data_IF_814255072985
#
_entry.id   IF_814255072985
#
_cell.length_a   1.000
_cell.length_b   1.000
_cell.length_c   1.000
_cell.angle_alpha   90.00
_cell.angle_beta   90.00
_cell.angle_gamma   90.00
#
_symmetry.space_group_name_H-M   'P 1'
#
loop_
_entity.id
_entity.type
_entity.pdbx_description
1 polymer ?
#
# COMPACT_ATOMS: atom_id res chain seq x y z
N UNK A 1 13.90 -9.66 -3.76
CA UNK A 1 12.90 -8.10 -3.68
C UNK A 1 12.96 -8.61 -5.60
N UNK A 2 14.40 -9.21 -5.89
CA UNK A 2 14.33 -8.98 -7.98
C UNK A 2 13.25 -9.67 -8.07
N UNK A 3 12.78 -11.37 -7.59
CA UNK A 3 11.69 -11.43 -8.68
C UNK A 3 10.19 -10.76 -8.25
N UNK A 4 10.08 -10.36 -7.30
CA UNK A 4 8.66 -9.49 -6.58
C UNK A 4 8.72 -8.08 -7.48
N UNK A 5 9.99 -6.95 -7.68
CA UNK A 5 10.38 -6.00 -8.52
C UNK A 5 9.73 -7.04 -9.76
N UNK A 6 10.93 -7.23 -10.82
CA UNK A 6 10.55 -7.73 -11.66
C UNK A 6 9.17 -8.19 -11.91
N UNK A 7 8.32 -8.74 -11.32
CA UNK A 7 6.98 -9.12 -11.46
C UNK A 7 5.92 -7.86 -11.22
N UNK A 8 6.00 -6.51 -10.40
CA UNK A 8 5.46 -5.50 -10.49
C UNK A 8 5.54 -4.56 -11.32
N UNK A 9 7.19 -4.64 -11.78
CA UNK A 9 7.47 -4.19 -13.47
C UNK A 9 6.77 -4.33 -14.26
N UNK A 10 6.81 -5.62 -14.40
CA UNK A 10 5.97 -6.32 -15.42
C UNK A 10 4.68 -5.76 -15.37
N UNK A 11 3.78 -5.83 -14.65
CA UNK A 11 2.12 -5.44 -14.80
C UNK A 11 2.07 -3.88 -14.80
N UNK A 12 3.32 -3.02 -14.14
CA UNK A 12 2.81 -1.88 -14.59
C UNK A 12 3.38 -1.16 -15.63
N UNK A 13 4.29 -1.88 -16.47
CA UNK A 13 4.93 -1.59 -17.85
C UNK A 13 3.97 -2.04 -18.73
N UNK A 14 3.63 -3.60 -18.72
CA UNK A 14 2.52 -4.03 -19.69
C UNK A 14 0.88 -2.55 -19.54
N UNK A 15 0.60 -3.00 -18.16
CA UNK A 15 -0.28 -1.69 -18.66
C UNK A 15 -0.23 -0.51 -18.86
N UNK A 16 1.09 0.27 -18.75
CA UNK A 16 1.28 1.64 -19.20
C UNK A 16 1.17 1.38 -20.72
N UNK A 17 2.16 0.77 -21.18
CA UNK A 17 1.97 0.22 -22.87
C UNK A 17 0.82 0.08 -23.54
N UNK A 18 0.13 -1.03 -23.02
CA UNK A 18 -1.52 -1.19 -22.98
C UNK A 18 -2.11 0.02 -23.32
N UNK A 19 -2.03 1.05 -21.89
CA UNK A 19 -2.97 2.27 -22.69
C UNK A 19 -2.37 3.27 -23.59
N UNK A 20 -1.43 3.35 -23.74
CA UNK A 20 -0.89 4.41 -24.69
C UNK A 20 -0.68 3.98 -26.01
N UNK A 21 -0.49 2.79 -26.14
CA UNK A 21 -0.71 2.25 -27.56
C UNK A 21 -1.83 1.96 -28.13
N UNK A 22 -3.21 1.53 -27.06
CA UNK A 22 -4.40 1.59 -26.79
C UNK A 22 -5.25 2.87 -27.18
N UNK A 23 -5.02 3.93 -26.61
CA UNK A 23 -5.14 5.15 -27.10
C UNK A 23 -4.83 5.84 -28.48
N UNK A 24 -3.97 5.55 -29.04
CA UNK A 24 -3.51 5.61 -30.72
C UNK A 24 -4.23 4.65 -31.33
N UNK A 25 -4.56 3.86 -31.19
CA UNK A 25 -5.59 2.50 -32.29
C UNK A 25 -6.77 2.57 -31.53
N UNK A 26 -7.33 3.27 -31.27
CA UNK A 26 -9.01 3.20 -30.45
C UNK A 26 -9.40 2.25 -29.58
N UNK A 27 -8.70 1.69 -29.30
CA UNK A 27 -8.80 0.31 -28.13
C UNK A 27 -7.89 -0.79 -28.12
N UNK A 28 -7.65 -1.92 -27.29
CA UNK A 28 -7.26 -2.56 -27.27
C UNK A 28 -7.49 -4.27 -28.64
N UNK A 29 -6.68 -4.32 -29.00
CA UNK A 29 -6.69 -5.23 -30.05
C UNK A 29 -5.58 -6.49 -29.79
N UNK A 30 -5.68 -7.64 -30.45
CA UNK A 30 -4.32 -8.99 -30.35
C UNK A 30 -3.11 -8.11 -30.03
N UNK A 31 -3.10 -7.51 -31.21
CA UNK A 31 -1.67 -7.21 -31.34
C UNK A 31 -0.92 -6.26 -30.38
N UNK A 32 -1.71 -5.30 -29.75
CA UNK A 32 -1.66 -4.23 -28.65
C UNK A 32 -1.25 -4.98 -27.72
N UNK A 33 -2.55 -5.96 -26.91
CA UNK A 33 -2.43 -6.69 -26.18
C UNK A 33 -0.99 -7.68 -26.05
N UNK A 34 -0.44 -8.50 -27.25
CA UNK A 34 0.79 -9.12 -26.65
C UNK A 34 1.66 -8.02 -26.77
N UNK A 35 1.96 -6.75 -27.68
CA UNK A 35 3.58 -6.38 -27.36
C UNK A 35 3.50 -5.68 -26.51
N UNK A 36 2.17 -5.14 -25.67
CA UNK A 36 2.67 -4.48 -24.44
C UNK A 36 3.10 -5.70 -23.27
N UNK A 37 2.49 -6.75 -23.08
CA UNK A 37 3.36 -8.15 -22.79
C UNK A 37 4.50 -8.01 -22.63
N UNK A 38 5.31 -7.95 -23.99
CA UNK A 38 6.02 -7.76 -24.26
C UNK A 38 6.84 -7.13 -24.00
N UNK A 39 6.90 -5.84 -23.88
CA UNK A 39 7.06 -4.24 -23.31
C UNK A 39 7.73 -4.49 -21.92
N UNK A 40 6.14 -4.95 -21.19
CA UNK A 40 6.85 -5.98 -19.77
C UNK A 40 7.61 -6.62 -19.38
N UNK A 41 7.74 -7.58 -20.21
CA UNK A 41 9.07 -8.93 -20.21
C UNK A 41 10.23 -8.38 -20.79
N UNK A 42 10.61 -7.73 -21.26
CA UNK A 42 11.59 -6.60 -21.21
C UNK A 42 12.05 -5.91 -20.11
N UNK A 43 11.12 -4.61 -19.55
CA UNK A 43 11.30 -4.22 -18.05
C UNK A 43 11.35 -5.19 -17.08
N UNK A 44 10.46 -6.55 -17.08
CA UNK A 44 10.70 -6.88 -15.96
C UNK A 44 12.07 -8.27 -16.00
N UNK A 45 13.11 -8.08 -17.24
CA UNK A 45 13.96 -8.51 -17.27
C UNK A 45 15.32 -7.57 -17.06
N UNK A 46 14.56 -6.65 -17.65
CA UNK A 46 15.82 -5.53 -17.52
C UNK A 46 15.80 -5.70 -15.44
N UNK A 47 15.02 -5.10 -14.52
CA UNK A 47 15.14 -4.84 -13.30
C UNK A 47 15.37 -6.33 -12.81
N UNK A 48 15.24 -7.60 -13.33
CA UNK A 48 15.75 -8.74 -12.81
C UNK A 48 17.57 -8.76 -12.67
N UNK A 49 17.83 -8.51 -13.62
CA UNK A 49 19.17 -9.01 -13.76
C UNK A 49 20.03 -7.37 -13.20
N UNK A 50 19.39 -6.21 -13.29
CA UNK A 50 20.48 -5.40 -12.43
C UNK A 50 20.25 -5.01 -10.88
N UNK A 51 19.31 -5.52 -10.61
CA UNK A 51 19.40 -5.78 -9.02
C UNK A 51 19.91 -7.12 -8.57
N UNK A 52 21.17 -7.15 -7.88
CA UNK A 52 22.18 -7.78 -7.44
C UNK A 52 21.99 -8.70 -6.46
N UNK A 53 21.96 -10.13 -7.00
CA UNK A 53 21.48 -11.50 -6.67
C UNK A 53 21.61 -11.64 -5.27
N UNK A 54 20.69 -12.37 -4.24
CA UNK A 54 20.69 -12.63 -3.05
C UNK A 54 21.74 -13.40 -2.88
N UNK A 55 22.85 -12.47 -1.96
CA UNK A 55 24.15 -13.54 -1.67
C UNK A 55 23.46 -14.61 -0.55
N UNK A 56 23.24 -15.90 -0.93
CA UNK A 56 23.39 -16.98 0.21
C UNK A 56 24.82 -17.06 0.50
N UNK A 57 25.55 -15.82 1.54
CA UNK A 57 26.60 -16.03 1.86
C UNK A 57 26.89 -15.10 3.01
N UNK A 58 26.25 -15.23 3.72
CA UNK A 58 26.73 -14.47 5.16
C UNK A 58 25.55 -14.79 6.47
N UNK A 59 25.26 -16.13 6.06
CA UNK A 59 24.67 -16.58 7.43
C UNK A 59 25.85 -17.11 8.49
N UNK A 60 27.30 -16.51 8.71
CA UNK A 60 27.97 -16.44 9.33
C UNK A 60 27.03 -16.48 10.69
N UNK A 61 26.65 -17.60 11.39
CA UNK A 61 26.03 -17.70 12.75
C UNK A 61 26.98 -16.63 13.68
N UNK A 62 26.42 -15.57 13.81
CA UNK A 62 26.51 -15.47 15.43
C UNK A 62 25.68 -16.48 16.10
N UNK A 63 26.52 -17.93 16.33
CA UNK A 63 26.21 -18.76 17.53
C UNK A 63 26.04 -17.99 18.79
N UNK A 64 24.80 -17.23 18.73
CA UNK A 64 23.91 -16.66 20.12
C UNK A 64 22.68 -16.58 20.02
N UNK A 65 21.62 -16.88 20.32
CA UNK A 65 20.41 -17.54 20.11
C UNK A 65 19.35 -18.78 19.58
N UNK A 66 19.94 -20.00 19.50
CA UNK A 66 19.68 -20.56 18.62
C UNK A 66 18.01 -21.49 18.99
N UNK A 67 17.38 -20.57 20.41
CA UNK A 67 15.89 -21.19 20.75
C UNK A 67 15.04 -20.18 19.91
N UNK A 68 15.64 -18.66 19.80
CA UNK A 68 15.06 -18.15 19.21
C UNK A 68 14.54 -17.86 17.55
N UNK A 69 15.50 -18.34 17.19
CA UNK A 69 16.07 -18.43 15.77
C UNK A 69 14.71 -19.32 15.02
N UNK A 70 14.83 -20.66 15.82
CA UNK A 70 13.87 -21.83 15.66
C UNK A 70 12.21 -22.00 15.75
N UNK A 71 12.06 -21.09 16.47
CA UNK A 71 10.41 -20.69 17.07
C UNK A 71 10.34 -19.67 15.79
N UNK A 72 11.18 -18.73 15.32
CA UNK A 72 10.54 -17.65 14.17
C UNK A 72 10.51 -18.56 13.04
N UNK A 73 11.05 -19.61 13.12
CA UNK A 73 10.79 -20.45 11.46
C UNK A 73 9.52 -20.91 11.70
N UNK A 74 9.37 -21.79 12.85
CA UNK A 74 7.82 -22.22 13.05
C UNK A 74 6.56 -21.03 12.81
N UNK A 75 6.61 -20.25 13.20
CA UNK A 75 5.73 -18.56 12.89
C UNK A 75 5.42 -18.34 12.19
N UNK A 76 6.75 -18.31 11.33
CA UNK A 76 6.45 -17.73 9.95
C UNK A 76 5.60 -18.79 9.17
N UNK A 77 6.17 -20.16 9.34
CA UNK A 77 5.49 -21.36 8.53
C UNK A 77 4.15 -21.79 8.82
N UNK A 78 3.62 -21.17 9.85
CA UNK A 78 2.36 -21.23 10.42
C UNK A 78 1.46 -20.24 9.97
N UNK A 79 1.93 -18.98 9.84
CA UNK A 79 1.26 -17.67 9.44
C UNK A 79 1.08 -17.68 8.36
N UNK A 80 2.36 -18.36 7.53
CA UNK A 80 2.35 -18.60 5.72
C UNK A 80 1.43 -19.28 5.66
N UNK A 81 1.44 -20.59 6.28
CA UNK A 81 0.02 -21.28 5.93
C UNK A 81 -0.94 -21.20 6.11
N UNK A 82 -1.36 -20.30 6.95
CA UNK A 82 -2.93 -19.65 7.28
C UNK A 82 -2.93 -18.13 5.94
N UNK A 83 -2.26 -17.98 5.65
CA UNK A 83 -1.88 -16.77 4.27
C UNK A 83 -2.51 -17.44 2.95
N UNK A 84 -1.67 -18.99 2.95
CA UNK A 84 -2.06 -19.63 1.85
C UNK A 84 -3.36 -20.20 1.60
N UNK A 85 -3.99 -20.49 2.90
CA UNK A 85 -5.46 -21.15 2.75
C UNK A 85 -6.10 -20.27 2.52
N UNK A 86 -5.86 -18.91 3.27
CA UNK A 86 -6.92 -17.32 3.22
C UNK A 86 -6.84 -17.31 1.50
N UNK A 87 -5.39 -16.83 1.12
CA UNK A 87 -5.16 -16.55 -0.57
C UNK A 87 -6.19 -17.67 -1.33
N UNK A 88 -5.84 -18.78 -1.76
CA UNK A 88 -6.46 -20.07 -2.41
C UNK A 88 -7.62 -19.97 -2.22
N UNK A 89 -8.33 -20.57 -0.71
CA UNK A 89 -9.80 -20.30 -0.47
C UNK A 89 -10.68 -18.86 -1.54
N UNK A 90 -9.85 -18.05 -1.25
CA UNK A 90 -10.31 -16.18 -1.69
C UNK A 90 -10.58 -15.97 -3.48
N UNK A 91 -9.45 -16.82 -3.43
CA UNK A 91 -8.92 -16.05 -5.55
C UNK A 91 -9.41 -17.68 -6.17
N UNK A 92 -9.68 -18.28 -6.01
CA UNK A 92 -9.91 -19.84 -6.59
C UNK A 92 -11.68 -20.13 -6.17
N UNK A 93 -12.09 -19.30 -5.93
CA UNK A 93 -13.34 -19.11 -5.33
C UNK A 93 -14.42 -17.57 -5.54
N UNK A 94 -13.48 -17.06 -6.07
CA UNK A 94 -13.18 -15.42 -6.29
C UNK A 94 -14.52 -15.28 -6.85
N UNK A 95 -15.39 -16.14 -7.77
CA UNK A 95 -16.98 -16.76 -8.39
C UNK A 95 -16.55 -18.03 -8.67
N UNK A 96 -17.63 -18.80 -8.64
CA UNK A 96 -17.98 -20.04 -9.16
C UNK A 96 -19.57 -20.31 -9.36
N UNK A 97 -19.28 -21.69 -10.58
CA UNK A 97 -20.36 -22.29 -10.80
C UNK A 97 -21.76 -22.61 -9.89
N UNK A 98 -22.35 -23.00 -9.01
CA UNK A 98 -23.17 -24.17 -8.72
C UNK A 98 -24.24 -24.21 -9.26
N UNK A 99 -24.36 -25.22 -10.10
CA UNK A 99 -25.37 -26.16 -11.21
C UNK A 99 -25.71 -24.21 -12.43
N UNK A 100 -26.49 -24.03 -12.06
CA UNK A 100 -27.11 -22.85 -13.51
C UNK A 100 -26.71 -21.50 -12.43
N UNK A 101 -26.40 -21.03 -11.51
CA UNK A 101 -25.82 -19.93 -10.40
C UNK A 101 -24.63 -19.76 -10.06
N UNK A 102 -24.25 -18.37 -10.62
CA UNK A 102 -23.15 -17.48 -10.42
C UNK A 102 -22.76 -17.33 -8.86
N UNK A 103 -22.05 -18.24 -8.43
CA UNK A 103 -21.44 -17.75 -6.60
C UNK A 103 -20.45 -17.12 -6.19
N UNK A 104 -20.63 -16.19 -5.27
CA UNK A 104 -18.96 -15.43 -5.33
C UNK A 104 -19.31 -15.68 -3.33
N UNK A 105 -18.17 -16.24 -3.19
CA UNK A 105 -17.32 -16.58 -1.63
C UNK A 105 -17.77 -15.30 -0.72
N UNK A 106 -17.62 -14.38 -1.08
CA UNK A 106 -17.49 -13.02 0.11
C UNK A 106 -18.83 -12.30 -0.26
N UNK A 107 -19.62 -11.83 0.67
CA UNK A 107 -20.97 -11.05 0.51
C UNK A 107 -20.07 -9.63 0.46
N UNK A 108 -19.24 -9.09 0.39
CA UNK A 108 -17.94 -7.73 0.84
C UNK A 108 -17.93 -8.22 -0.79
N UNK A 109 -17.29 -8.83 -2.04
CA UNK A 109 -16.99 -8.67 -3.23
C UNK A 109 -17.91 -8.85 -4.42
N UNK A 110 -19.77 -9.34 -4.23
CA UNK A 110 -20.52 -9.44 -4.76
C UNK A 110 -20.80 -8.04 -5.38
N UNK A 111 -20.83 -6.50 -5.08
CA UNK A 111 -20.77 -5.45 -5.77
C UNK A 111 -19.79 -5.50 -6.49
N UNK A 112 -18.09 -5.33 -6.19
CA UNK A 112 -17.24 -5.16 -6.62
C UNK A 112 -16.50 -6.06 -7.87
N UNK A 113 -17.00 -6.85 -7.18
CA UNK A 113 -16.55 -7.87 -8.37
C UNK A 113 -17.27 -8.12 -9.98
N UNK A 114 -18.48 -7.95 -9.94
CA UNK A 114 -19.44 -6.83 -11.12
C UNK A 114 -18.89 -6.07 -11.57
N UNK A 115 -18.71 -4.76 -10.90
CA UNK A 115 -17.73 -3.63 -11.52
C UNK A 115 -16.35 -3.87 -11.96
N UNK A 116 -15.38 -4.46 -11.54
CA UNK A 116 -14.53 -5.33 -12.38
C UNK A 116 -14.17 -6.36 -12.95
N UNK A 117 -15.95 -6.88 -13.15
CA UNK A 117 -15.83 -7.92 -14.78
C UNK A 117 -15.82 -6.90 -15.55
N UNK A 118 -17.37 -5.92 -15.50
CA UNK A 118 -17.47 -5.25 -16.13
C UNK A 118 -16.07 -4.20 -16.92
N UNK A 119 -15.46 -3.88 -15.98
CA UNK A 119 -14.85 -2.98 -17.02
C UNK A 119 -13.49 -4.24 -17.53
N UNK A 120 -12.85 -5.43 -17.12
CA UNK A 120 -12.03 -6.60 -17.59
C UNK A 120 -12.72 -6.58 -19.48
N UNK A 121 -13.74 -6.73 -19.31
CA UNK A 121 -14.77 -6.96 -20.37
C UNK A 121 -14.66 -5.65 -21.67
N UNK A 122 -14.93 -4.51 -20.78
CA UNK A 122 -15.04 -3.32 -21.96
C UNK A 122 -13.64 -3.25 -22.06
N UNK A 123 -12.59 -3.08 -21.66
CA UNK A 123 -11.01 -3.00 -22.29
C UNK A 123 -11.03 -4.56 -23.06
N UNK A 124 -11.61 -5.29 -23.22
CA UNK A 124 -11.29 -6.94 -23.69
C UNK A 124 -11.79 -6.65 -24.99
N UNK A 125 -13.17 -5.75 -25.05
CA UNK A 125 -13.76 -5.83 -26.07
C UNK A 125 -13.07 -4.57 -27.28
N UNK A 126 -11.98 -3.74 -26.91
CA UNK A 126 -11.52 -3.05 -27.67
C UNK A 126 -12.35 -2.01 -28.07
N UNK A 127 -12.85 -1.44 -26.44
CA UNK A 127 -13.43 0.09 -26.16
C UNK A 127 -12.89 1.36 -26.46
N UNK A 128 -12.60 2.21 -27.12
CA UNK A 128 -11.54 3.34 -27.04
C UNK A 128 -11.16 3.87 -25.80
N UNK A 129 -9.81 3.99 -25.20
CA UNK A 129 -9.08 3.79 -24.13
C UNK A 129 -8.85 5.82 -24.27
N UNK A 130 -9.26 6.47 -23.10
CA UNK A 130 -10.02 5.76 -22.18
C UNK A 130 -11.32 6.18 -21.91
N UNK A 131 -12.35 4.57 -21.77
CA UNK A 131 -13.78 4.38 -21.95
C UNK A 131 -14.67 5.25 -20.89
N UNK A 132 -15.82 5.21 -21.50
CA UNK A 132 -17.31 6.11 -21.06
C UNK A 132 -17.55 4.95 -20.01
N UNK A 133 -17.59 5.93 -19.19
CA UNK A 133 -18.41 4.79 -17.68
C UNK A 133 -19.15 3.67 -18.04
N UNK A 134 -19.58 2.49 -17.91
CA UNK A 134 -20.37 1.75 -17.90
C UNK A 134 -21.25 1.59 -17.02
N UNK A 135 -21.61 2.77 -16.00
CA UNK A 135 -22.40 2.76 -14.88
C UNK A 135 -23.19 4.69 -14.94
N UNK A 136 -22.16 5.36 -15.50
CA UNK A 136 -22.70 6.76 -15.65
C UNK A 136 -22.71 7.19 -16.61
N UNK A 137 -23.86 7.28 -17.78
CA UNK A 137 -24.01 8.28 -19.05
C UNK A 137 -23.08 9.53 -18.96
N UNK A 138 -22.90 9.90 -20.17
CA UNK A 138 -21.76 11.22 -20.42
C UNK A 138 -20.64 11.06 -19.12
N UNK A 139 -20.38 10.34 -18.60
CA UNK A 139 -18.77 10.09 -17.99
C UNK A 139 -17.98 9.61 -18.50
N UNK A 140 -16.56 9.77 -18.22
CA UNK A 140 -15.71 8.63 -17.80
C UNK A 140 -15.36 7.67 -17.08
N UNK A 141 -14.81 6.68 -17.00
CA UNK A 141 -14.74 6.02 -16.46
C UNK A 141 -13.43 6.82 -15.10
N UNK A 142 -14.56 6.37 -14.10
CA UNK A 142 -13.96 7.35 -13.06
C UNK A 142 -13.42 6.01 -11.69
N UNK A 143 -12.42 5.53 -12.19
CA UNK A 143 -11.76 4.52 -11.49
C UNK A 143 -10.30 4.15 -11.42
N UNK A 144 -9.44 4.08 -10.44
CA UNK A 144 -8.01 3.43 -11.01
C UNK A 144 -8.01 1.95 -11.32
N UNK A 145 -7.97 2.30 -12.52
CA UNK A 145 -8.71 0.50 -13.37
C UNK A 145 -7.50 -0.02 -13.96
N UNK A 146 -6.40 0.43 -13.25
CA UNK A 146 -4.72 -0.40 -13.97
C UNK A 146 -4.97 -2.06 -13.83
N UNK A 147 -5.25 -2.52 -12.66
CA UNK A 147 -5.43 -3.63 -12.29
C UNK A 147 -6.14 -4.61 -13.81
N UNK A 148 -7.39 -4.38 -13.42
CA UNK A 148 -8.93 -4.00 -14.56
C UNK A 148 -8.40 -4.26 -16.29
N UNK A 149 -7.47 -2.68 -16.67
CA UNK A 149 -6.72 -3.27 -18.01
C UNK A 149 -5.77 -4.31 -18.24
N UNK A 150 -4.60 -4.61 -17.03
CA UNK A 150 -3.88 -5.60 -17.15
C UNK A 150 -4.41 -7.07 -17.24
N UNK A 151 -5.79 -7.11 -16.87
CA UNK A 151 -6.60 -8.25 -16.98
C UNK A 151 -7.51 -8.34 -18.33
N UNK A 152 -7.69 -7.33 -18.42
CA UNK A 152 -8.17 -6.71 -20.27
C UNK A 152 -7.03 -7.15 -21.28
N UNK A 153 -6.20 -6.85 -20.66
CA UNK A 153 -4.96 -7.45 -22.08
C UNK A 153 -4.62 -8.99 -21.80
N UNK A 154 -5.02 -9.70 -21.15
CA UNK A 154 -5.02 -11.30 -20.96
C UNK A 154 -6.34 -11.38 -21.48
N UNK A 155 -7.60 -11.43 -21.55
CA UNK A 155 -8.77 -11.36 -21.31
C UNK A 155 -8.63 -11.27 -23.33
N UNK A 156 -8.77 -10.14 -23.64
CA UNK A 156 -8.27 -10.04 -25.44
C UNK A 156 -7.05 -10.78 -25.88
N UNK A 157 -6.02 -11.46 -25.21
CA UNK A 157 -5.49 -12.73 -25.80
C UNK A 157 -6.29 -13.63 -25.54
N UNK A 158 -7.26 -14.13 -25.39
CA UNK A 158 -8.07 -15.00 -25.27
C UNK A 158 -8.20 -16.07 -23.66
N UNK A 159 -7.30 -15.47 -23.05
CA UNK A 159 -7.17 -16.24 -21.80
C UNK A 159 -8.73 -15.96 -21.16
N UNK A 160 -8.93 -17.17 -20.25
CA UNK A 160 -10.31 -17.58 -19.64
C UNK A 160 -10.63 -16.37 -18.11
N UNK A 161 -11.54 -15.81 -18.22
CA UNK A 161 -11.37 -14.91 -16.91
C UNK A 161 -11.71 -15.68 -15.74
N UNK A 162 -12.14 -17.07 -15.35
CA UNK A 162 -11.96 -17.55 -13.95
C UNK A 162 -10.35 -17.93 -13.61
N UNK A 163 -10.23 -18.77 -14.31
CA UNK A 163 -8.25 -19.13 -14.15
C UNK A 163 -7.47 -17.62 -14.03
N UNK A 164 -7.70 -16.57 -15.24
CA UNK A 164 -6.52 -15.78 -15.22
C UNK A 164 -6.50 -14.68 -13.84
N UNK A 165 -8.54 -14.80 -13.20
CA UNK A 165 -8.49 -13.71 -12.02
C UNK A 165 -8.12 -14.35 -10.84
N UNK A 166 -8.00 -16.11 -10.45
CA UNK A 166 -7.89 -16.85 -9.71
C UNK A 166 -5.85 -16.66 -9.50
N UNK A 167 -5.13 -16.39 -10.64
CA UNK A 167 -3.80 -16.83 -11.08
C UNK A 167 -2.99 -15.35 -10.23
N UNK A 168 -3.95 -13.92 -11.12
CA UNK A 168 -3.64 -12.12 -10.42
C UNK A 168 -3.86 -12.31 -8.64
N UNK A 169 -4.44 -13.23 -8.38
CA UNK A 169 -5.12 -12.84 -6.99
C UNK A 169 -4.25 -13.79 -6.06
N UNK A 170 -3.75 -14.85 -6.93
CA UNK A 170 -2.83 -15.69 -5.86
C UNK A 170 -1.45 -15.25 -6.31
N UNK A 171 -0.80 -14.43 -7.39
CA UNK A 171 0.51 -14.09 -7.72
C UNK A 171 0.78 -12.76 -6.64
N UNK A 172 -0.21 -11.80 -6.72
CA UNK A 172 -0.37 -11.26 -6.16
C UNK A 172 -0.52 -10.93 -4.24
N UNK A 173 -0.87 -12.62 -3.85
CA UNK A 173 -1.33 -12.76 -2.14
C UNK A 173 0.51 -13.09 -2.07
N UNK A 174 1.30 -13.77 -2.67
CA UNK A 174 2.38 -14.31 -2.70
C UNK A 174 3.42 -13.12 -2.89
N UNK A 175 2.75 -12.06 -3.68
CA UNK A 175 3.73 -10.66 -3.12
C UNK A 175 3.94 -10.04 -2.41
N UNK A 176 2.65 -9.46 -1.86
CA UNK A 176 2.05 -9.15 -0.76
C UNK A 176 2.51 -9.58 0.67
N UNK A 177 2.37 -10.92 1.06
CA UNK A 177 3.14 -11.84 1.41
C UNK A 177 4.29 -11.34 1.76
N UNK A 178 5.35 -11.33 0.54
CA UNK A 178 6.77 -11.43 0.49
C UNK A 178 7.07 -10.08 0.92
N UNK A 179 6.37 -8.88 0.60
CA UNK A 179 6.42 -7.69 0.93
C UNK A 179 6.54 -7.04 1.84
N UNK A 180 5.34 -7.82 2.78
CA UNK A 180 4.62 -7.68 4.26
C UNK A 180 5.66 -8.10 5.02
N UNK A 181 6.41 -9.65 5.13
CA UNK A 181 7.49 -10.36 5.36
C UNK A 181 8.78 -9.35 5.18
N UNK A 182 8.90 -8.59 4.19
CA UNK A 182 10.28 -7.97 4.30
C UNK A 182 10.17 -6.44 4.85
N UNK A 183 9.12 -6.34 4.82
CA UNK A 183 8.82 -4.60 5.72
C UNK A 183 8.88 -4.75 6.45
N UNK A 184 8.04 -6.11 7.55
CA UNK A 184 8.31 -5.81 9.31
C UNK A 184 8.20 -7.81 9.69
N UNK A 185 8.54 -8.44 8.94
CA UNK A 185 8.62 -9.81 9.35
C UNK A 185 7.76 -11.04 9.22
N UNK A 186 7.85 -11.87 10.64
CA UNK A 186 6.17 -12.47 10.53
C UNK A 186 4.88 -11.41 11.15
N UNK A 187 5.56 -10.44 12.13
CA UNK A 187 4.54 -9.78 13.11
C UNK A 187 3.93 -8.76 12.00
N UNK A 188 4.54 -8.17 11.02
CA UNK A 188 3.65 -7.77 9.45
C UNK A 188 2.84 -8.31 8.89
N UNK A 189 3.22 -9.69 8.80
CA UNK A 189 1.99 -11.01 8.15
C UNK A 189 0.88 -10.68 9.16
N UNK A 190 1.31 -11.59 9.93
CA UNK A 190 0.22 -11.56 11.26
C UNK A 190 -0.78 -10.35 11.12
N UNK A 191 -0.64 -9.15 11.40
CA UNK A 191 -1.03 -8.11 11.25
C UNK A 191 -1.54 -7.73 10.20
N UNK A 192 -1.32 -7.52 9.19
CA UNK A 192 -2.06 -8.16 8.59
C UNK A 192 -3.22 -9.17 7.81
N UNK A 193 -3.18 -10.39 8.54
CA UNK A 193 -4.02 -11.31 8.45
C UNK A 193 -5.04 -11.34 9.57
N UNK A 194 -4.85 -11.04 10.37
CA UNK A 194 -5.24 -11.15 12.11
C UNK A 194 -5.91 -9.77 12.13
N UNK A 195 -5.85 -8.40 11.37
CA UNK A 195 -5.88 -7.17 11.77
C UNK A 195 -7.50 -7.12 12.10
N UNK A 196 -7.96 -6.06 13.08
CA UNK A 196 -9.25 -5.85 13.73
C UNK A 196 -9.22 -4.89 14.93
N UNK A 197 -10.75 -4.48 15.14
CA UNK A 197 -11.00 -4.28 16.45
C UNK A 197 -11.35 -5.68 17.62
N UNK A 198 -11.90 -5.10 18.39
CA UNK A 198 -12.76 -6.19 19.45
C UNK A 198 -13.77 -7.16 18.78
N UNK A 199 -14.15 -6.99 18.26
CA UNK A 199 -15.19 -7.47 17.35
C UNK A 199 -15.25 -8.93 17.16
N UNK A 200 -14.13 -8.97 16.76
CA UNK A 200 -13.76 -10.84 16.80
C UNK A 200 -13.37 -11.51 17.71
N UNK A 201 -13.95 -11.12 18.97
CA UNK A 201 -13.19 -11.83 19.92
C UNK A 201 -14.77 -12.00 20.62
N UNK A 202 -16.18 -11.63 19.84
CA UNK A 202 -17.55 -12.33 20.24
C UNK A 202 -17.52 -13.74 20.44
N UNK A 203 -16.68 -14.27 19.47
CA UNK A 203 -16.39 -16.05 19.73
C UNK A 203 -15.95 -16.17 20.63
N UNK A 204 -15.38 -16.02 21.57
CA UNK A 204 -14.65 -16.27 23.24
C UNK A 204 -16.11 -16.19 23.93
N UNK A 205 -17.18 -15.28 23.49
CA UNK A 205 -18.81 -15.88 24.36
C UNK A 205 -19.41 -16.64 23.54
N UNK A 206 -19.78 -16.22 22.14
CA UNK A 206 -20.54 -17.45 21.71
C UNK A 206 -20.20 -18.80 21.12
N UNK A 207 -18.71 -18.82 21.27
CA UNK A 207 -18.35 -19.86 20.96
C UNK A 207 -18.92 -20.55 19.36
N UNK A 208 -19.11 -19.45 18.92
CA UNK A 208 -20.07 -19.64 17.13
C UNK A 208 -18.94 -19.19 16.20
N UNK A 209 -18.34 -19.89 14.86
CA UNK A 209 -17.64 -19.18 14.13
C UNK A 209 -18.58 -18.35 13.40
N UNK A 210 -18.49 -17.45 13.16
CA UNK A 210 -19.32 -16.47 12.55
C UNK A 210 -18.15 -15.33 12.12
N UNK A 211 -18.69 -14.33 11.15
CA UNK A 211 -18.47 -12.99 10.59
C UNK A 211 -18.66 -12.19 11.42
N UNK A 212 -17.85 -11.65 12.49
CA UNK A 212 -18.23 -10.75 13.39
C UNK A 212 -17.85 -9.24 13.16
N UNK A 213 -17.44 -9.24 12.03
CA UNK A 213 -16.85 -8.07 11.29
C UNK A 213 -17.82 -7.72 10.14
N UNK A 214 -18.41 -8.69 9.82
CA UNK A 214 -20.06 -8.53 8.86
C UNK A 214 -21.17 -7.31 8.65
N UNK A 215 -21.06 -6.97 10.33
CA UNK A 215 -21.94 -6.36 10.87
C UNK A 215 -21.91 -4.93 10.22
N UNK A 216 -22.96 -3.74 10.25
CA UNK A 216 -23.11 -2.83 9.66
C UNK A 216 -22.14 -1.83 10.74
N UNK A 217 -22.34 -2.13 11.74
CA UNK A 217 -21.73 -1.03 13.16
C UNK A 217 -19.79 -1.25 13.14
N UNK A 218 -19.30 -1.97 11.99
CA UNK A 218 -17.68 -2.24 12.67
C UNK A 218 -17.01 -1.54 11.11
N UNK A 219 -16.53 -0.33 11.19
CA UNK A 219 -15.68 0.40 10.81
C UNK A 219 -13.65 -0.25 10.23
N UNK A 220 -13.54 -0.37 10.92
CA UNK A 220 -12.04 -1.07 10.65
C UNK A 220 -12.35 -2.71 10.43
N UNK A 221 -13.02 -3.14 9.13
CA UNK A 221 -13.18 -4.33 8.97
C UNK A 221 -11.67 -4.92 8.47
N UNK A 222 -11.41 -6.49 8.17
CA UNK A 222 -10.71 -7.12 8.29
C UNK A 222 -9.88 -6.64 6.68
N UNK A 223 -8.43 -6.51 6.74
CA UNK A 223 -8.01 -5.67 5.70
C UNK A 223 -7.51 -6.80 3.83
N UNK A 224 -7.74 -8.12 4.58
CA UNK A 224 -7.37 -9.25 3.54
C UNK A 224 -9.46 -9.57 2.87
N UNK A 225 -10.14 -9.24 3.94
CA UNK A 225 -11.14 -9.74 3.54
C UNK A 225 -12.36 -8.73 2.60
N UNK A 226 -12.26 -7.45 3.39
CA UNK A 226 -13.11 -6.15 2.80
C UNK A 226 -12.43 -5.08 2.14
N UNK A 227 -10.85 -5.60 1.41
CA UNK A 227 -10.23 -4.56 1.23
C UNK A 227 -8.95 -5.54 -0.46
N UNK A 228 -8.47 -6.33 0.42
CA UNK A 228 -7.69 -6.50 -0.34
C UNK A 228 -7.81 -7.87 -1.71
N UNK A 229 -9.43 -8.66 -1.05
CA UNK A 229 -9.74 -9.33 -1.99
C UNK A 229 -10.98 -8.79 -2.67
N UNK A 230 -11.66 -7.46 -2.58
CA UNK A 230 -12.09 -6.81 -3.36
C UNK A 230 -12.15 -5.48 -3.82
N UNK A 231 -10.77 -4.71 -3.77
CA UNK A 231 -10.40 -3.67 -4.41
C UNK A 231 -9.40 -3.99 -5.22
N UNK A 232 -9.67 -4.50 -6.73
CA UNK A 232 -8.37 -5.01 -7.28
C UNK A 232 -7.21 -3.93 -7.17
N UNK A 233 -7.26 -2.94 -7.44
CA UNK A 233 -6.29 -2.31 -7.24
C UNK A 233 -5.46 -2.66 -6.39
N UNK A 234 -5.84 -2.77 -5.04
CA UNK A 234 -4.97 -3.15 -4.21
C UNK A 234 -3.79 -4.81 -4.26
N UNK A 235 -4.71 -5.25 -5.00
CA UNK A 235 -3.71 -6.79 -5.20
C UNK A 235 -2.10 -6.02 -5.74
N UNK A 236 -2.19 -4.65 -6.52
CA UNK A 236 -0.80 -4.13 -6.79
C UNK A 236 -0.32 -3.32 -5.68
N UNK A 237 -1.50 -2.60 -5.72
CA UNK A 237 -0.52 -1.33 -4.54
C UNK A 237 0.06 -1.90 -3.26
N UNK A 238 -0.48 -2.84 -2.44
CA UNK A 238 -0.10 -3.35 -1.12
C UNK A 238 1.31 -3.56 -1.47
N UNK A 239 2.13 -4.51 -2.53
CA UNK A 239 3.01 -5.34 -2.64
C UNK A 239 3.97 -4.13 -3.35
N UNK A 240 3.44 -3.21 -4.10
CA UNK A 240 4.01 -2.18 -4.76
C UNK A 240 4.71 -0.90 -3.46
N UNK A 241 3.08 -0.41 -3.00
CA UNK A 241 3.66 -0.06 -1.97
C UNK A 241 4.77 -0.31 -0.90
N UNK A 242 4.14 -1.26 -0.34
CA UNK A 242 5.82 -2.00 0.75
C UNK A 242 6.74 -2.30 0.10
N UNK A 243 7.18 -2.38 -1.28
CA UNK A 243 8.13 -2.60 -1.49
C UNK A 243 8.88 -0.91 -1.75
N UNK A 244 8.22 -0.11 -1.85
CA UNK A 244 8.33 1.44 -2.08
C UNK A 244 9.02 2.19 -0.70
N UNK A 245 7.85 1.48 0.17
CA UNK A 245 8.21 2.18 1.75
C UNK A 245 9.53 1.37 1.79
N UNK A 246 10.03 -0.04 1.53
CA UNK A 246 11.40 -0.48 1.87
C UNK A 246 12.57 -0.21 1.50
N UNK A 247 12.49 0.21 -0.29
CA UNK A 247 13.27 0.95 -0.68
C UNK A 247 13.89 2.74 -0.47
N UNK A 248 12.92 3.18 0.02
CA UNK A 248 13.23 4.60 0.40
C UNK A 248 14.02 4.36 1.77
N UNK A 249 13.46 3.42 3.37
CA UNK A 249 13.90 3.55 4.08
C UNK A 249 15.11 2.65 3.94
N UNK A 250 15.34 1.85 2.87
CA UNK A 250 16.87 1.43 2.43
C UNK A 250 18.03 2.61 1.83
N UNK A 251 17.17 3.47 1.19
CA UNK A 251 17.82 3.87 0.29
C UNK A 251 17.91 5.86 1.10
N UNK A 252 17.16 6.27 1.80
CA UNK A 252 17.28 7.22 2.72
C UNK A 252 17.04 7.19 4.39
N UNK A 253 17.30 6.19 4.56
CA UNK A 253 16.99 5.81 6.45
C UNK A 253 18.67 5.62 6.51
N UNK A 254 19.04 5.27 7.44
CA UNK A 254 20.08 4.78 8.54
C UNK A 254 20.86 3.07 8.21
N UNK A 255 19.73 2.13 7.33
CA UNK A 255 20.22 1.05 7.32
C UNK A 255 21.09 0.28 6.09
N UNK A 256 22.33 0.38 6.81
CA UNK A 256 23.60 -0.02 5.45
C UNK A 256 23.89 -1.22 5.32
N UNK A 257 23.09 -1.96 5.62
CA UNK A 257 22.77 -3.37 5.27
C UNK A 257 21.76 -3.60 4.25
N UNK A 258 21.07 -2.73 4.12
CA UNK A 258 19.91 -2.50 3.27
C UNK A 258 20.08 -2.09 1.59
N UNK A 259 21.43 -1.41 1.97
CA UNK A 259 22.22 -0.68 0.58
C UNK A 259 22.53 -1.22 -0.36
N UNK A 260 22.84 -2.71 -0.39
CA UNK A 260 22.95 -3.73 -1.46
C UNK A 260 21.71 -4.43 -2.40
N UNK A 261 20.62 -3.93 -2.02
CA UNK A 261 19.62 -4.28 -2.69
C UNK A 261 18.39 -3.64 -2.70
N UNK A 262 19.23 -2.43 -3.56
CA UNK A 262 17.99 -1.19 -3.75
C UNK A 262 17.52 -1.44 -5.13
N UNK A 263 16.30 -1.06 -5.34
CA UNK A 263 16.15 -0.94 -7.24
C UNK A 263 16.90 0.26 -7.46
N UNK A 264 16.44 -0.09 -9.22
CA UNK A 264 16.80 0.67 -10.19
C UNK A 264 16.01 1.88 -10.10
N UNK A 265 16.55 3.02 -10.20
CA UNK A 265 15.95 4.44 -10.05
C UNK A 265 15.24 4.43 -11.14
N UNK A 266 15.04 3.89 -12.37
CA UNK A 266 14.22 4.03 -12.98
C UNK A 266 12.74 3.33 -12.74
N UNK A 267 12.71 2.03 -12.37
CA UNK A 267 11.98 1.27 -11.61
C UNK A 267 11.22 1.78 -10.58
N UNK A 268 11.91 2.49 -9.39
CA UNK A 268 11.60 3.38 -8.70
C UNK A 268 10.11 4.38 -8.79
N UNK A 269 10.89 4.41 -10.08
CA UNK A 269 9.99 5.56 -10.92
C UNK A 269 8.62 5.65 -11.54
N UNK A 270 9.18 4.37 -12.10
CA UNK A 270 7.55 3.54 -13.21
C UNK A 270 6.81 3.32 -11.87
N UNK A 271 7.31 2.45 -10.49
CA UNK A 271 5.94 1.64 -9.49
C UNK A 271 5.83 2.82 -8.96
N UNK A 272 6.56 4.34 -8.39
CA UNK A 272 5.66 5.71 -7.69
C UNK A 272 4.58 6.22 -8.87
N UNK A 273 5.26 6.56 -10.10
CA UNK A 273 4.40 7.38 -10.62
C UNK A 273 3.34 6.63 -11.53
N UNK A 274 3.56 5.35 -11.66
CA UNK A 274 1.96 5.05 -12.07
C UNK A 274 1.01 4.24 -11.13
N UNK A 275 1.30 4.74 -9.94
CA UNK A 275 0.62 4.04 -8.45
C UNK A 275 -0.72 4.79 -8.69
N UNK A 276 -1.45 6.21 -9.55
CA UNK A 276 -2.64 6.66 -9.51
C UNK A 276 -3.87 5.70 -10.20
N UNK A 277 -2.49 5.09 -11.21
CA UNK A 277 -3.47 4.23 -12.37
C UNK A 277 -3.88 2.83 -11.86
N UNK A 278 -3.29 2.37 -10.48
CA UNK A 278 -3.70 1.23 -10.17
C UNK A 278 -4.27 1.83 -8.55
N UNK A 279 -4.21 2.58 -7.58
CA UNK A 279 -4.74 2.70 -6.49
C UNK A 279 -4.33 4.38 -6.25
N UNK A 280 -5.13 5.22 -5.75
CA UNK A 280 -4.83 6.88 -5.81
C UNK A 280 -4.34 6.96 -4.17
N UNK A 281 -5.17 6.27 -3.74
CA UNK A 281 -5.32 6.60 -1.58
C UNK A 281 -3.84 5.93 -1.62
N UNK A 282 -2.99 4.69 -2.25
CA UNK A 282 -1.90 4.57 -1.81
C UNK A 282 -0.91 5.41 -2.48
N UNK A 283 -1.25 5.75 -3.38
CA UNK A 283 -0.02 7.42 -4.04
C UNK A 283 -0.43 7.96 -3.20
N UNK A 284 -1.86 8.26 -2.76
CA UNK A 284 -1.34 9.60 -1.17
C UNK A 284 -0.98 9.22 -0.24
N UNK A 285 -0.93 8.58 0.24
CA UNK A 285 -0.28 7.76 1.97
C UNK A 285 1.32 7.95 1.33
N UNK A 286 1.69 7.69 -0.11
CA UNK A 286 2.91 7.27 -0.31
C UNK A 286 3.82 8.48 -0.64
N UNK A 287 2.72 9.68 -0.87
CA UNK A 287 3.31 11.09 -1.30
C UNK A 287 3.79 11.59 0.34
N UNK A 288 2.44 11.32 1.46
CA UNK A 288 2.87 11.93 2.62
C UNK A 288 4.39 11.65 3.38
N UNK A 289 4.67 10.18 3.05
CA UNK A 289 5.96 9.37 3.45
C UNK A 289 6.84 10.37 2.71
N UNK A 290 6.91 10.34 1.39
CA UNK A 290 7.55 11.21 0.45
C UNK A 290 7.73 12.85 1.54
N UNK A 291 7.08 13.76 1.42
CA UNK A 291 7.07 14.75 1.74
C UNK A 291 7.88 15.15 3.39
N UNK A 292 7.21 13.47 3.99
CA UNK A 292 7.95 13.80 5.39
C UNK A 292 9.54 13.34 5.60
N UNK A 293 10.04 12.38 4.41
CA UNK A 293 11.21 12.06 4.47
C UNK A 293 11.77 13.62 3.88
N UNK A 294 11.12 14.42 2.76
CA UNK A 294 11.61 15.47 1.96
C UNK A 294 12.37 16.39 3.27
N UNK A 295 11.06 16.69 4.71
CA UNK A 295 11.37 17.39 5.23
C UNK A 295 12.58 17.30 6.44
N UNK A 296 12.36 15.83 6.86
CA UNK A 296 13.26 15.16 7.92
C UNK A 296 14.34 14.87 7.40
N UNK A 297 15.04 14.52 6.62
CA UNK A 297 16.32 13.78 5.92
C UNK A 297 17.12 14.54 4.91
N UNK A 298 17.13 15.75 5.36
CA UNK A 298 18.39 16.59 4.78
C UNK A 298 19.49 16.33 3.68
N UNK A 299 20.27 15.24 4.15
CA UNK A 299 21.14 14.79 2.92
C UNK A 299 20.18 14.00 2.26
N UNK A 300 18.96 13.51 1.88
CA UNK A 300 18.54 12.43 1.02
C UNK A 300 17.39 13.52 0.10
N UNK A 301 17.47 14.97 0.28
CA UNK A 301 16.28 15.78 -0.12
C UNK A 301 16.41 16.31 -1.78
N UNK A 302 17.40 16.02 -2.21
CA UNK A 302 17.92 16.70 -3.51
C UNK A 302 17.29 15.15 -4.31
N UNK A 303 17.74 14.00 -3.58
CA UNK A 303 17.58 12.74 -4.87
C UNK A 303 15.84 12.74 -4.42
N UNK A 304 14.84 12.80 -3.34
CA UNK A 304 13.95 13.00 -3.20
C UNK A 304 12.87 13.87 -4.28
N UNK A 305 13.44 15.23 -4.21
CA UNK A 305 12.80 16.21 -4.89
C UNK A 305 12.97 15.90 -6.37
N UNK A 306 14.12 15.04 -7.40
CA UNK A 306 14.17 14.76 -8.04
C UNK A 306 13.12 13.75 -8.53
N UNK A 307 13.48 12.55 -7.56
CA UNK A 307 12.03 11.50 -7.54
C UNK A 307 10.51 11.64 -7.96
N UNK A 308 10.13 12.99 -6.93
CA UNK A 308 8.70 13.75 -6.88
C UNK A 308 8.89 14.41 -8.02
N UNK A 309 10.06 15.18 -8.44
CA UNK A 309 9.63 16.02 -9.80
C UNK A 309 9.91 15.19 -10.86
N UNK A 310 10.22 13.99 -11.31
CA UNK A 310 10.00 13.06 -11.99
C UNK A 310 8.40 12.46 -11.96
N UNK A 311 8.09 12.00 -10.91
CA UNK A 311 6.58 11.22 -11.15
C UNK A 311 5.57 12.45 -11.13
N UNK A 312 5.88 13.76 -11.00
CA UNK A 312 4.71 14.62 -10.66
C UNK A 312 3.66 14.39 -12.21
N UNK A 313 4.51 14.03 -12.91
CA UNK A 313 3.73 14.75 -14.65
C UNK A 313 2.73 13.60 -15.11
N UNK A 314 3.78 12.59 -14.82
CA UNK A 314 2.60 11.22 -15.40
C UNK A 314 1.79 10.76 -14.26
N UNK A 315 2.03 10.98 -13.19
CA UNK A 315 1.50 10.97 -11.87
C UNK A 315 -0.02 11.76 -12.11
N UNK A 316 -0.07 13.16 -12.42
CA UNK A 316 -0.82 13.77 -12.43
C UNK A 316 -1.96 13.31 -13.77
N UNK A 317 -1.37 13.03 -15.05
CA UNK A 317 -1.81 12.35 -16.00
C UNK A 317 -2.87 11.21 -15.68
N UNK A 318 -2.35 10.13 -14.62
CA UNK A 318 -3.25 9.08 -14.65
C UNK A 318 -4.03 9.31 -13.19
N UNK A 319 -3.96 10.94 -12.74
CA UNK A 319 -4.89 10.80 -11.59
C UNK A 319 -5.81 11.90 -12.55
N UNK A 320 -5.25 12.47 -13.23
CA UNK A 320 -6.80 13.00 -14.57
C UNK A 320 -7.08 12.38 -14.97
N UNK A 321 -6.96 11.12 -15.43
CA UNK A 321 -7.69 10.02 -16.31
C UNK A 321 -8.59 9.37 -15.45
N UNK A 322 -7.92 9.00 -14.01
CA UNK A 322 -8.67 8.13 -13.56
C UNK A 322 -9.91 8.63 -12.44
N UNK A 323 -9.92 10.27 -12.42
CA UNK A 323 -10.86 11.25 -11.91
C UNK A 323 -12.03 11.72 -12.90
N UNK A 324 -11.79 11.42 -14.27
CA UNK A 324 -12.73 11.48 -15.32
C UNK A 324 -12.47 12.72 -15.96
N UNK A 325 -11.12 13.65 -16.01
CA UNK A 325 -10.50 14.35 -15.99
C UNK A 325 -11.05 15.97 -15.27
N UNK A 326 -10.78 15.44 -14.03
CA UNK A 326 -11.30 15.95 -12.57
C UNK A 326 -12.55 16.71 -12.57
N UNK A 327 -13.46 15.92 -13.24
CA UNK A 327 -15.27 16.44 -13.24
C UNK A 327 -15.27 15.24 -12.25
N UNK A 328 -15.26 14.19 -11.55
CA UNK A 328 -15.37 13.84 -10.12
C UNK A 328 -15.69 14.77 -9.39
N UNK A 329 -16.73 15.54 -8.42
CA UNK A 329 -16.57 16.66 -7.94
C UNK A 329 -16.01 16.81 -7.11
N UNK A 330 -15.47 17.71 -6.04
CA UNK A 330 -14.52 18.09 -5.13
C UNK A 330 -14.71 16.58 -4.24
N UNK A 331 -14.04 15.70 -4.43
CA UNK A 331 -14.20 14.61 -3.10
C UNK A 331 -13.69 14.74 -1.76
N UNK A 332 -12.69 15.95 -1.52
CA UNK A 332 -11.85 16.29 -0.18
C UNK A 332 -13.39 17.21 0.13
N UNK A 333 -13.63 16.93 1.94
CA UNK A 333 -14.53 17.78 2.18
C UNK A 333 -13.94 17.70 3.90
N UNK A 334 -13.64 18.66 4.79
CA UNK A 334 -13.57 18.02 6.11
C UNK A 334 -14.94 17.35 6.92
N UNK A 335 -14.23 16.69 7.24
CA UNK A 335 -15.21 15.50 8.17
C UNK A 335 -14.66 14.89 9.03
N UNK A 336 -14.88 15.10 10.49
CA UNK A 336 -13.97 14.93 11.70
C UNK A 336 -14.41 13.72 12.50
N UNK A 337 -13.57 12.93 12.98
CA UNK A 337 -14.17 11.31 13.48
C UNK A 337 -14.45 10.19 12.19
N UNK A 338 -13.72 10.26 11.26
CA UNK A 338 -14.00 9.46 10.10
C UNK A 338 -15.39 9.11 9.80
N UNK A 339 -15.81 7.53 10.49
CA UNK A 339 -17.08 7.04 10.58
C UNK A 339 -17.97 7.29 11.55
N UNK A 340 -17.22 7.38 13.03
CA UNK A 340 -17.92 7.58 13.95
C UNK A 340 -19.30 8.24 14.40
N UNK A 341 -19.66 9.03 13.63
CA UNK A 341 -20.62 9.85 13.50
C UNK A 341 -21.77 9.68 12.21
N UNK A 342 -21.66 8.33 11.56
CA UNK A 342 -21.81 7.99 10.10
C UNK A 342 -22.89 7.00 10.13
N UNK A 343 -24.51 7.08 10.26
CA UNK A 343 -25.50 6.04 9.98
C UNK A 343 -25.18 4.91 11.01
N UNK A 344 -24.93 3.73 10.84
CA UNK A 344 -25.33 2.60 11.24
C UNK A 344 -23.82 2.17 12.29
N UNK A 345 -22.45 3.10 11.66
CA UNK A 345 -21.43 3.00 12.38
C UNK A 345 -21.28 3.91 13.68
N UNK A 346 -22.13 5.14 13.89
CA UNK A 346 -22.34 5.61 14.87
C UNK A 346 -22.25 4.71 16.35
N UNK A 347 -21.34 5.60 17.15
CA UNK A 347 -20.97 5.59 18.30
C UNK A 347 -20.30 6.28 19.20
N UNK A 348 -20.35 6.24 20.46
CA UNK A 348 -19.67 6.81 21.28
C UNK A 348 -17.89 6.98 21.14
N UNK A 349 -17.26 8.46 21.49
CA UNK A 349 -15.88 8.62 20.86
C UNK A 349 -15.16 7.31 21.49
N UNK A 350 -14.78 7.50 22.91
CA UNK A 350 -13.87 6.28 23.15
C UNK A 350 -14.31 4.94 22.94
N UNK A 351 -15.68 4.81 23.01
CA UNK A 351 -16.09 3.26 22.43
C UNK A 351 -15.91 3.01 20.88
N UNK A 352 -16.09 3.93 20.09
CA UNK A 352 -15.78 3.78 18.41
C UNK A 352 -13.97 3.42 18.13
N UNK A 353 -13.05 4.16 18.52
CA UNK A 353 -12.30 3.99 18.70
C UNK A 353 -11.27 2.65 19.64
N UNK A 354 -12.08 1.81 20.65
CA UNK A 354 -11.72 0.88 21.05
C UNK A 354 -12.35 -0.20 20.36
N UNK A 355 -13.31 -0.23 20.01
CA UNK A 355 -14.09 -1.76 19.33
C UNK A 355 -13.18 -1.39 18.10
N UNK A 356 -12.89 -0.57 17.16
CA UNK A 356 -12.75 -0.79 15.36
C UNK A 356 -10.85 -0.93 15.61
N UNK A 357 -10.20 -0.18 16.68
CA UNK A 357 -9.07 -0.61 17.00
C UNK A 357 -8.08 -1.50 17.98
N UNK A 358 -8.67 -1.74 18.54
CA UNK A 358 -8.65 -2.40 20.10
C UNK A 358 -7.10 -2.00 21.24
N UNK A 359 -6.56 -2.61 21.01
CA UNK A 359 -5.46 -2.29 21.51
C UNK A 359 -4.41 -1.95 20.83
N UNK A 360 -4.43 -1.71 19.38
CA UNK A 360 -3.57 -1.47 18.46
C UNK A 360 -3.51 0.15 18.86
N UNK A 361 -4.14 1.12 19.14
CA UNK A 361 -4.31 2.48 19.39
C UNK A 361 -3.79 3.27 20.43
N UNK A 362 -3.97 2.44 21.85
CA UNK A 362 -3.04 2.27 22.86
C UNK A 362 -1.65 2.14 22.34
N UNK A 363 -0.84 1.35 21.79
CA UNK A 363 0.23 1.10 21.80
C UNK A 363 0.64 2.30 20.61
N UNK A 364 -0.14 2.42 19.59
CA UNK A 364 0.55 3.39 18.67
C UNK A 364 0.96 4.63 19.14
N UNK A 365 -0.09 5.21 20.19
CA UNK A 365 -0.10 6.32 21.07
C UNK A 365 1.33 6.21 21.65
N UNK A 366 1.49 5.34 22.76
CA UNK A 366 2.60 4.77 23.31
C UNK A 366 3.88 4.67 22.71
N UNK A 367 3.92 4.19 21.51
CA UNK A 367 5.15 4.06 20.54
C UNK A 367 5.29 5.43 19.84
N UNK A 368 4.63 6.51 20.04
CA UNK A 368 4.48 7.81 19.37
C UNK A 368 5.35 8.60 20.53
N UNK A 369 4.65 8.40 21.52
CA UNK A 369 5.42 8.97 22.52
C UNK A 369 6.82 8.85 22.62
N UNK A 370 7.29 7.08 23.19
CA UNK A 370 8.53 6.80 23.36
C UNK A 370 9.34 7.40 22.34
N UNK A 371 9.14 7.36 20.79
CA UNK A 371 9.84 7.62 20.00
C UNK A 371 10.15 9.00 19.81
N UNK A 372 9.43 10.35 20.32
CA UNK A 372 9.18 11.82 20.45
C UNK A 372 10.26 12.18 21.67
N UNK A 373 9.68 11.09 22.82
CA UNK A 373 11.00 11.15 23.80
C UNK A 373 12.13 11.04 23.50
N UNK A 374 12.68 9.95 22.49
CA UNK A 374 13.92 9.76 22.40
C UNK A 374 14.58 10.69 21.12
N UNK A 375 13.77 11.09 20.19
CA UNK A 375 14.30 12.22 19.36
C UNK A 375 14.64 13.63 20.28
N UNK A 376 13.48 13.86 20.91
CA UNK A 376 13.58 15.10 22.06
C UNK A 376 15.64 14.96 22.74
N UNK A 377 15.42 13.52 23.37
CA UNK A 377 16.73 13.81 24.16
C UNK A 377 18.17 13.65 23.32
N UNK A 378 18.20 13.38 22.18
CA UNK A 378 18.93 13.18 21.19
C UNK A 378 19.04 14.32 20.54
N UNK A 379 18.16 15.40 20.53
CA UNK A 379 17.91 16.61 19.93
C UNK A 379 18.77 17.38 21.41
N UNK A 380 18.33 17.58 22.27
CA UNK A 380 19.40 18.21 24.02
C UNK A 380 20.82 17.80 23.69
N UNK A 381 21.11 16.37 23.78
CA UNK A 381 22.57 16.22 23.58
C UNK A 381 23.28 16.47 23.06
N UNK A 382 22.92 16.40 21.26
CA UNK A 382 23.69 17.18 20.11
C UNK A 382 23.57 18.15 20.45
N UNK A 383 23.45 19.39 21.34
CA UNK A 383 22.82 20.41 21.17
C UNK A 383 24.13 20.78 22.48
N UNK A 384 24.07 19.89 23.88
CA UNK A 384 25.17 20.11 24.64
C UNK A 384 26.64 19.91 24.36
N UNK A 385 26.84 19.44 22.59
CA UNK A 385 28.03 18.51 22.66
C UNK A 385 28.75 19.70 21.42
N UNK A 386 27.72 20.76 21.23
CA UNK A 386 27.85 21.67 20.29
C UNK A 386 29.24 22.88 20.59
N UNK A 387 30.63 22.63 19.78
CA UNK A 387 30.92 24.15 20.62
C UNK A 387 30.29 25.18 20.08
N UNK A 388 30.87 25.92 21.03
CA UNK A 388 29.87 27.51 21.26
C UNK A 388 30.45 28.39 20.46
N UNK A 389 29.34 28.32 19.45
CA UNK A 389 29.41 29.61 18.01
C UNK A 389 29.54 30.93 18.51
N UNK A 390 30.39 31.60 18.73
CA UNK A 390 30.91 32.76 18.34
C UNK A 390 30.45 33.34 17.23
N UNK A 391 29.42 33.86 17.05
CA UNK A 391 29.05 35.28 15.76
C UNK A 391 28.39 35.39 15.94
N UNK A 392 28.06 37.50 16.63
CA UNK A 392 26.59 37.71 17.10
C UNK A 392 26.88 38.79 15.51
N UNK A 393 25.15 38.00 14.88
CA UNK A 393 25.44 38.56 13.50
C UNK A 393 24.17 38.17 13.18
N UNK A 394 24.01 36.80 12.79
CA UNK A 394 23.25 36.45 12.25
C UNK A 394 21.38 36.36 12.57
N UNK A 395 20.44 37.31 11.77
CA UNK A 395 18.99 37.62 12.18
C UNK A 395 18.51 36.48 12.81
N UNK A 396 17.68 36.68 13.85
CA UNK A 396 16.39 35.74 13.91
C UNK A 396 16.20 35.02 13.14
N UNK A 397 15.42 35.44 12.12
CA UNK A 397 15.21 34.52 10.71
C UNK A 397 16.28 33.67 10.05
N UNK A 398 16.88 34.23 9.96
CA UNK A 398 18.36 33.37 9.09
C UNK A 398 18.47 31.87 10.36
N UNK A 399 18.75 32.18 11.34
CA UNK A 399 18.99 31.44 12.60
C UNK A 399 17.79 30.34 12.83
N UNK A 400 16.39 30.88 12.38
CA UNK A 400 15.02 29.84 12.65
C UNK A 400 15.20 29.00 11.52
N UNK A 401 15.58 29.85 9.63
CA UNK A 401 15.31 28.98 8.48
C UNK A 401 16.39 28.23 8.56
N UNK A 402 18.01 28.73 9.47
CA UNK A 402 19.04 27.11 9.32
C UNK A 402 18.50 26.24 9.80
N UNK A 403 18.21 26.54 10.89
CA UNK A 403 17.54 25.28 12.00
C UNK A 403 16.39 24.83 11.38
N UNK A 404 15.57 25.04 10.13
CA UNK A 404 14.85 24.23 9.65
C UNK A 404 15.24 23.45 8.24
N UNK A 405 16.08 23.91 8.29
CA UNK A 405 16.80 23.01 7.47
C UNK A 405 17.76 22.17 7.43
N UNK A 406 18.18 22.30 8.56
CA UNK A 406 18.80 21.06 9.44
C UNK A 406 17.88 20.13 10.76
N UNK A 407 16.75 20.67 10.08
CA UNK A 407 15.94 19.19 10.45
C UNK A 407 15.82 18.09 10.50
N UNK A 408 16.13 17.23 11.65
CA UNK A 408 16.82 15.63 10.75
C UNK A 408 15.75 14.85 11.71
N UNK A 409 15.43 14.33 11.54
CA UNK A 409 14.97 12.80 12.51
C UNK A 409 14.97 11.16 12.08
N UNK A 410 15.36 10.33 13.09
CA UNK A 410 15.24 9.17 12.62
C UNK A 410 14.53 8.43 11.63
N UNK A 411 14.86 7.08 11.08
CA UNK A 411 14.50 6.82 10.14
C UNK A 411 12.63 6.31 10.99
N UNK A 412 12.79 5.70 11.75
CA UNK A 412 11.65 5.32 12.82
C UNK A 412 10.30 6.33 12.98
N UNK A 413 10.93 7.60 13.51
CA UNK A 413 10.42 9.03 13.45
C UNK A 413 10.28 9.42 12.84
N UNK A 414 10.78 9.39 11.74
CA UNK A 414 10.04 9.75 10.19
C UNK A 414 9.06 9.39 9.71
N UNK A 415 9.10 8.31 9.55
CA UNK A 415 7.92 6.64 9.05
C UNK A 415 6.79 7.02 10.15
N UNK A 416 7.23 7.31 11.41
CA UNK A 416 6.03 7.29 12.27
C UNK A 416 5.32 8.62 12.41
N UNK A 417 6.02 9.70 11.97
CA UNK A 417 5.25 11.48 12.17
C UNK A 417 3.95 10.99 10.31
N UNK A 418 4.60 10.40 9.72
CA UNK A 418 4.28 9.88 8.28
C UNK A 418 2.71 9.56 8.79
N UNK A 419 3.03 8.10 9.28
CA UNK A 419 1.63 7.55 9.88
C UNK A 419 0.61 8.52 10.47
N UNK A 420 1.21 9.21 11.14
CA UNK A 420 0.28 10.36 12.09
C UNK A 420 -0.01 11.05 11.35
N UNK A 421 0.63 11.60 10.05
CA UNK A 421 -0.42 12.56 9.50
C UNK A 421 -1.00 11.94 8.44
N UNK A 422 -1.26 10.53 7.96
CA UNK A 422 -1.94 9.75 7.25
C UNK A 422 -3.50 9.31 8.37
N UNK A 423 -3.29 9.64 9.27
CA UNK A 423 -4.19 9.21 10.29
C UNK A 423 -4.79 10.45 10.42
N UNK A 424 -3.77 11.83 10.87
CA UNK A 424 -4.85 12.41 10.84
C UNK A 424 -5.49 12.88 9.74
N UNK A 425 -5.19 13.17 8.80
CA UNK A 425 -6.22 13.29 7.18
C UNK A 425 -7.07 12.09 7.20
N UNK A 426 -6.96 10.69 7.28
CA UNK A 426 -8.69 9.87 7.42
C UNK A 426 -9.40 10.66 8.56
N UNK A 427 -8.95 10.81 9.43
CA UNK A 427 -10.04 11.15 10.85
C UNK A 427 -10.86 12.55 10.30
N UNK A 428 -9.96 13.12 9.84
CA UNK A 428 -10.09 14.95 9.65
C UNK A 428 -10.58 14.98 8.10
N UNK A 429 -10.89 14.71 7.28
CA UNK A 429 -10.72 14.55 5.75
C UNK A 429 -11.37 13.46 4.94
N UNK A 430 -12.93 13.70 4.49
CA UNK A 430 -13.21 12.95 3.68
C UNK A 430 -12.26 13.00 2.31
N UNK A 431 -12.14 11.41 2.13
CA UNK A 431 -10.88 11.43 0.60
C UNK A 431 -11.49 10.71 -0.56
N UNK A 432 -12.81 9.82 -0.34
CA UNK A 432 -13.58 9.47 -0.95
C UNK A 432 -15.22 9.47 -0.91
N UNK A 433 -15.87 9.10 -2.32
CA UNK A 433 -17.45 9.95 -2.37
C UNK A 433 -18.14 9.52 -0.27
N UNK A 434 -17.80 8.18 -0.21
CA UNK A 434 -17.83 7.51 1.11
C UNK A 434 -17.07 7.50 2.01
N UNK A 435 -17.51 8.10 3.35
CA UNK A 435 -16.60 8.58 4.58
C UNK A 435 -15.86 7.29 5.03
N UNK A 436 -16.68 5.62 4.26
CA UNK A 436 -15.91 4.72 5.04
C UNK A 436 -14.24 4.41 4.26
N UNK A 437 -14.50 4.67 2.92
CA UNK A 437 -13.45 4.67 1.91
C UNK A 437 -11.60 5.37 2.40
N UNK A 438 -11.91 6.32 3.42
CA UNK A 438 -10.90 6.61 4.10
C UNK A 438 -10.07 5.20 4.54
N UNK A 439 -10.38 4.22 4.77
CA UNK A 439 -9.76 2.85 5.40
C UNK A 439 -8.76 2.59 4.40
N UNK A 440 -8.76 2.72 2.74
CA UNK A 440 -8.11 2.46 1.71
C UNK A 440 -6.11 3.60 2.43
N UNK A 441 -6.94 4.43 3.05
CA UNK A 441 -5.19 5.66 3.62
C UNK A 441 -5.22 4.99 4.99
N UNK A 442 -5.64 5.15 5.79
CA UNK A 442 -5.75 4.70 7.09
C UNK A 442 -4.56 3.04 7.27
N UNK A 443 -5.35 1.93 6.20
CA UNK A 443 -4.25 0.57 5.98
C UNK A 443 -2.67 1.23 6.27
N UNK A 444 -2.52 2.40 5.76
CA UNK A 444 -0.64 2.55 5.74
C UNK A 444 -0.30 3.11 6.30
N UNK A 445 -1.16 4.13 7.41
CA UNK A 445 -0.65 4.68 8.54
C UNK A 445 -0.69 2.76 9.27
N UNK A 446 -1.26 2.09 9.37
CA UNK A 446 -1.54 1.02 10.26
C UNK A 446 -0.08 0.30 9.71
N UNK A 447 -0.18 -0.14 8.67
CA UNK A 447 1.03 -0.94 8.20
C UNK A 447 1.95 -0.37 8.57
N UNK A 448 2.71 0.96 8.10
CA UNK A 448 3.81 1.70 8.32
C UNK A 448 4.20 1.45 9.71
N UNK A 449 3.43 1.72 10.65
CA UNK A 449 3.42 1.46 12.48
C UNK A 449 4.02 -0.05 13.09
N UNK A 450 3.40 -0.98 12.34
CA UNK A 450 3.87 -2.28 12.32
C UNK A 450 4.99 -2.69 12.85
N UNK A 451 6.22 -2.42 11.92
CA UNK A 451 7.38 -2.79 12.73
C UNK A 451 8.03 -1.83 13.52
N UNK A 452 7.91 -0.76 13.76
CA UNK A 452 8.26 -0.15 13.99
C UNK A 452 7.92 -0.31 15.51
N UNK A 453 6.57 -0.82 15.81
CA UNK A 453 5.85 -1.28 17.08
C UNK A 453 6.27 -2.44 18.00
N UNK A 454 7.32 -3.39 16.43
CA UNK A 454 7.39 -4.77 16.98
C UNK A 454 8.90 -4.47 17.24
N UNK A 455 9.70 -3.71 16.86
CA UNK A 455 11.32 -3.63 16.65
C UNK A 455 11.62 -2.95 18.53
N UNK A 456 10.75 -1.63 18.62
CA UNK A 456 10.47 -0.98 20.12
C UNK A 456 9.90 -1.35 20.79
N UNK A 457 9.03 -1.98 21.14
CA UNK A 457 8.24 -2.26 22.22
C UNK A 457 8.08 -3.72 22.22
N UNK A 458 7.68 -4.64 21.79
CA UNK A 458 7.24 -5.52 21.93
C UNK A 458 8.37 -7.05 21.86
N UNK A 459 9.44 -6.52 20.52
CA UNK A 459 10.50 -7.68 20.44
C UNK A 459 11.57 -7.50 21.51
N UNK A 460 11.31 -6.46 22.62
CA UNK A 460 12.32 -6.16 23.89
C UNK A 460 12.03 -7.00 25.01
#
# INVERSE_FOLDING_TARGET
MRLLSAGLIYVAVSTVAALLLGENAGGLNWSISFVSLIIGVTGAIAVFFLMPPSSEGSLIAVEDDAPLAKYRSIWLCLVGFVFAIFAFRSFCWLFYFDGENIDIQSPFNLGDLGLHLTYIKTFANGMSLWPDSPIYVYSKLRYPAGIDLFNGILTNLGFDLRPQLAATGLLASLGAFYALYRWGGTFAVAGFLFNGGIAGYAFLQTHQFLDYQGTPHVSWKSIPLTMFVTQRGLLYAIPTGLLLLWQWRARYGSDSEREKRLLPVWAEYILYATMPLFHIHTFIALSIVLLVLVLTRPAARSSLLKLVAAAVLPAAIFIWLTTDRMRAGSILQWHFGWTQNVGELKMPFFWFWFFNFGVFLPLAIALIWTAARQESNDFFGRRSSAPELKQPGLGLLDSMMGRARNFELSTDAAYLAAAVLIFLLTISVKTAPWEWDNIKLLIWAYLITLPILWNRMLAR
#
